data_IF_368910508449
#
_entry.id   IF_368910508449
#
_cell.length_a   1.000
_cell.length_b   1.000
_cell.length_c   1.000
_cell.angle_alpha   90.00
_cell.angle_beta   90.00
_cell.angle_gamma   90.00
#
_symmetry.space_group_name_H-M   'P 1'
#
loop_
_entity.id
_entity.type
_entity.pdbx_description
1 polymer ?
#
# COMPACT_ATOMS: atom_id res chain seq x y z
N UNK A 1 15.56 16.87 14.49
CA UNK A 1 15.71 15.88 14.05
C UNK A 1 13.41 15.43 13.64
N UNK A 2 12.35 15.52 14.41
CA UNK A 2 11.12 15.11 14.32
C UNK A 2 10.53 15.77 12.65
N UNK A 3 11.59 16.44 12.47
CA UNK A 3 10.78 16.77 10.95
C UNK A 3 11.11 15.97 9.73
N UNK A 4 12.87 15.21 10.08
CA UNK A 4 13.44 14.39 9.27
C UNK A 4 12.48 13.04 9.30
N UNK A 5 12.16 13.01 10.54
CA UNK A 5 11.21 11.42 10.73
C UNK A 5 9.99 11.34 10.26
N UNK A 6 9.40 12.65 10.13
CA UNK A 6 8.32 12.94 9.48
C UNK A 6 8.25 12.84 8.21
N UNK A 7 8.80 13.57 7.57
CA UNK A 7 9.47 13.23 6.25
C UNK A 7 9.84 11.83 5.79
N UNK A 8 10.57 11.26 6.52
CA UNK A 8 10.79 9.63 6.25
C UNK A 8 9.44 8.91 6.27
N UNK A 9 8.53 9.12 6.84
CA UNK A 9 7.43 8.61 7.61
C UNK A 9 6.31 8.77 6.37
N UNK A 10 6.43 9.73 5.91
CA UNK A 10 5.12 10.53 4.78
C UNK A 10 6.18 9.50 3.19
N UNK A 11 7.25 9.41 3.29
CA UNK A 11 7.72 8.59 2.48
C UNK A 11 7.53 7.03 2.26
N UNK A 12 7.81 6.54 3.45
CA UNK A 12 6.96 5.22 4.07
C UNK A 12 5.53 4.78 3.21
N UNK A 13 4.99 5.78 3.91
CA UNK A 13 3.34 5.22 3.62
C UNK A 13 3.04 5.06 2.40
N UNK A 14 3.98 6.16 1.69
CA UNK A 14 3.51 6.14 0.11
C UNK A 14 4.14 4.66 -0.75
N UNK A 15 5.21 4.45 0.21
CA UNK A 15 5.60 2.83 -0.64
C UNK A 15 5.07 1.69 0.01
N UNK A 16 4.45 1.77 1.72
CA UNK A 16 3.55 0.99 1.58
C UNK A 16 2.44 0.61 1.01
N UNK A 17 1.82 1.44 0.90
CA UNK A 17 0.53 1.03 0.37
C UNK A 17 1.04 0.88 -1.21
N UNK A 18 1.67 1.59 -2.16
CA UNK A 18 2.41 0.20 -3.13
C UNK A 18 2.75 -0.95 -3.33
N UNK A 19 3.21 -1.39 -1.97
CA UNK A 19 3.47 -2.25 -2.26
C UNK A 19 2.61 -3.53 -1.75
N UNK A 20 1.62 -3.06 -0.52
CA UNK A 20 -0.06 -3.47 -0.23
C UNK A 20 -0.76 -3.75 -1.27
N UNK A 21 -0.74 -2.21 -2.20
CA UNK A 21 -1.67 -3.13 -4.16
C UNK A 21 -0.84 -4.51 -4.46
N UNK A 22 0.61 -4.15 -4.80
CA UNK A 22 1.08 -5.29 -5.25
C UNK A 22 0.87 -6.64 -4.77
N UNK A 23 1.08 -7.01 -3.21
CA UNK A 23 0.22 -8.45 -2.69
C UNK A 23 -1.30 -8.46 -3.04
N UNK A 24 -1.73 -7.11 -2.74
CA UNK A 24 -3.42 -7.87 -2.99
C UNK A 24 -3.56 -8.32 -4.50
N UNK A 25 -2.24 -7.78 -5.55
CA UNK A 25 -3.14 -8.35 -6.91
C UNK A 25 -2.29 -9.56 -6.94
N UNK A 26 -1.07 -9.83 -6.49
CA UNK A 26 -0.91 -11.68 -6.17
C UNK A 26 -2.25 -12.52 -5.04
N UNK A 27 -2.51 -12.29 -3.93
CA UNK A 27 -3.32 -12.83 -3.38
C UNK A 27 -4.58 -13.10 -4.18
N UNK A 28 -5.10 -12.16 -4.83
CA UNK A 28 -6.05 -12.21 -5.81
C UNK A 28 -5.91 -13.35 -6.58
N UNK A 29 -4.82 -13.20 -7.50
CA UNK A 29 -4.23 -13.89 -8.75
C UNK A 29 -4.18 -15.39 -8.04
N UNK A 30 -4.11 -15.92 -6.79
CA UNK A 30 -3.86 -16.66 -5.80
C UNK A 30 -5.28 -17.19 -5.85
N UNK A 31 -5.92 -16.17 -5.14
CA UNK A 31 -7.79 -16.77 -4.84
C UNK A 31 -8.38 -17.56 -6.25
N UNK A 32 -7.98 -16.79 -7.53
CA UNK A 32 -8.56 -17.72 -8.63
C UNK A 32 -8.29 -18.93 -8.76
N UNK A 33 -6.58 -19.14 -8.80
CA UNK A 33 -6.31 -20.08 -8.50
C UNK A 33 -6.47 -21.32 -7.60
N UNK A 34 -6.73 -20.95 -6.57
CA UNK A 34 -6.86 -22.20 -5.51
C UNK A 34 -8.50 -22.23 -5.65
N UNK A 35 -9.75 -21.21 -5.60
CA UNK A 35 -11.42 -21.50 -7.07
C UNK A 35 -10.82 -23.13 -8.49
N UNK A 36 -10.27 -22.69 -8.44
CA UNK A 36 -10.00 -23.52 -10.23
C UNK A 36 -9.61 -24.77 -9.50
N UNK A 37 -8.60 -25.06 -8.46
CA UNK A 37 -7.90 -26.24 -7.54
C UNK A 37 -9.41 -26.67 -6.48
N UNK A 38 -10.34 -25.91 -6.59
CA UNK A 38 -11.57 -26.35 -4.93
C UNK A 38 -11.00 -26.11 -4.26
N UNK A 39 -10.24 -25.77 -3.42
CA UNK A 39 -9.42 -25.08 -2.35
C UNK A 39 -10.88 -23.44 -2.18
N UNK A 40 -11.68 -23.64 -1.78
CA UNK A 40 -13.03 -22.58 -1.83
C UNK A 40 -12.92 -21.79 -0.56
N UNK A 41 -12.39 -22.46 0.51
CA UNK A 41 -12.24 -21.84 1.76
C UNK A 41 -10.96 -21.38 1.76
N UNK A 42 -10.16 -21.63 1.30
CA UNK A 42 -8.58 -20.92 0.71
C UNK A 42 -8.70 -19.40 0.15
N UNK A 43 -9.62 -20.20 -1.01
CA UNK A 43 -9.73 -18.93 -1.81
C UNK A 43 -10.29 -17.43 -0.96
N UNK A 44 -11.57 -18.06 -0.69
CA UNK A 44 -12.36 -16.75 0.08
C UNK A 44 -11.59 -16.37 1.33
N UNK A 45 -10.51 -16.48 1.95
CA UNK A 45 -9.73 -15.89 3.08
C UNK A 45 -8.68 -15.37 2.46
N UNK A 46 -7.97 -15.79 1.02
CA UNK A 46 -7.08 -14.51 0.23
C UNK A 46 -7.89 -13.40 -0.25
N UNK A 47 -9.27 -13.42 -0.72
CA UNK A 47 -10.51 -12.68 -1.49
C UNK A 47 -10.30 -11.90 0.43
N UNK A 48 -10.95 -11.87 1.39
CA UNK A 48 -10.54 -11.46 2.42
C UNK A 48 -9.66 -10.75 2.88
N UNK A 49 -8.21 -11.23 2.67
CA UNK A 49 -6.96 -10.69 2.60
C UNK A 49 -7.01 -9.17 1.70
N UNK A 50 -7.11 -9.54 0.87
CA UNK A 50 -7.20 -8.40 -0.33
C UNK A 50 -8.01 -7.17 -0.03
N UNK A 51 -9.50 -7.90 0.85
CA UNK A 51 -10.44 -6.49 0.87
C UNK A 51 -9.75 -5.38 2.26
N UNK A 52 -9.37 -6.60 3.16
CA UNK A 52 -8.01 -6.10 4.52
C UNK A 52 -7.25 -4.85 4.46
N UNK A 53 -6.49 -5.54 2.94
CA UNK A 53 -5.40 -4.65 2.05
C UNK A 53 -6.10 -3.37 1.93
N UNK A 54 -6.98 -3.10 1.37
CA UNK A 54 -7.64 -1.90 0.59
C UNK A 54 -8.36 -0.85 2.11
N UNK A 55 -8.73 -1.76 2.95
CA UNK A 55 -8.65 -0.49 4.77
C UNK A 55 -7.66 -0.28 4.55
N UNK A 56 -6.53 -0.96 4.85
CA UNK A 56 -4.75 -0.93 5.64
C UNK A 56 -4.67 0.36 4.79
N UNK A 57 -4.98 0.02 3.36
CA UNK A 57 -4.59 1.46 2.59
C UNK A 57 -4.95 2.81 2.44
N UNK A 58 -6.34 2.71 2.94
CA UNK A 58 -7.27 3.91 3.23
C UNK A 58 -6.26 4.17 4.41
N UNK A 59 -6.15 3.67 5.64
CA UNK A 59 -5.63 4.10 6.71
C UNK A 59 -3.96 4.80 6.52
N UNK A 60 -3.81 3.90 5.39
CA UNK A 60 -2.27 4.44 5.75
C UNK A 60 -2.37 5.83 4.87
N UNK A 61 -3.42 6.05 3.98
CA UNK A 61 -3.22 7.83 2.56
C UNK A 61 -4.02 8.72 3.81
N UNK A 62 -4.86 7.95 4.85
CA UNK A 62 -5.25 9.12 5.94
C UNK A 62 -3.97 9.62 6.78
N UNK A 63 -3.00 8.60 7.63
CA UNK A 63 -2.26 9.19 7.99
C UNK A 63 -0.94 9.66 7.05
N UNK A 64 -1.01 9.36 5.69
CA UNK A 64 -0.30 10.51 5.47
C UNK A 64 -0.86 11.74 4.96
N UNK A 65 -1.85 12.29 4.63
CA UNK A 65 -3.00 13.18 4.88
C UNK A 65 -3.14 14.01 6.33
N UNK A 66 -2.56 13.72 7.61
CA UNK A 66 -2.23 14.01 8.41
C UNK A 66 -1.19 14.71 8.82
N UNK A 67 -0.10 14.01 8.13
CA UNK A 67 1.15 14.56 8.07
C UNK A 67 1.44 15.42 7.09
N UNK A 68 0.82 15.81 6.28
CA UNK A 68 0.75 17.04 5.29
C UNK A 68 0.61 16.58 3.78
N UNK A 69 0.45 15.21 3.63
CA UNK A 69 -0.04 14.35 2.29
C UNK A 69 1.57 13.91 1.91
N UNK A 70 1.91 13.60 -0.01
CA UNK A 70 3.09 13.12 -0.33
C UNK A 70 4.14 14.33 0.03
N UNK A 71 5.58 14.24 0.03
CA UNK A 71 6.84 14.58 -0.64
C UNK A 71 6.38 15.37 -1.46
N UNK A 72 5.84 16.84 -2.18
CA UNK A 72 6.84 17.16 -3.59
C UNK A 72 8.37 16.84 -3.66
N UNK A 73 8.57 16.29 -4.48
CA UNK A 73 9.51 16.37 -5.34
C UNK A 73 9.99 18.21 -6.01
N UNK A 74 10.92 18.01 -4.78
CA UNK A 74 11.47 19.71 -5.10
C UNK A 74 12.65 18.84 -6.62
N UNK A 75 12.42 19.45 -7.48
CA UNK A 75 13.31 19.29 -9.10
C UNK A 75 13.92 20.15 -8.38
N UNK A 76 15.63 19.96 -7.82
CA UNK A 76 16.83 20.99 -7.95
C UNK A 76 16.80 21.42 -9.20
N UNK A 77 16.47 22.42 -9.62
CA UNK A 77 16.40 23.10 -10.91
C UNK A 77 17.98 23.50 -11.01
N UNK A 78 19.29 22.55 -11.10
CA UNK A 78 20.60 23.03 -11.28
C UNK A 78 20.61 23.30 -12.88
N UNK A 79 20.20 24.42 -12.81
CA UNK A 79 20.66 25.58 -14.37
C UNK A 79 22.12 25.93 -13.87
N UNK A 80 23.69 25.68 -14.14
CA UNK A 80 24.31 26.36 -14.46
C UNK A 80 25.30 26.09 -16.01
#
# INVERSE_FOLDING_TARGET
MLMKDQEKLRVLLVHWVKHNREHAEEFGQWARRAVELGFNEAASELEAAVQEMKVVNSRLMTALDILGGPLEHHHCDHKN
#
